data_IF_192939816323
#
_entry.id   IF_192939816323
#
_cell.length_a   1.000
_cell.length_b   1.000
_cell.length_c   1.000
_cell.angle_alpha   90.00
_cell.angle_beta   90.00
_cell.angle_gamma   90.00
#
_symmetry.space_group_name_H-M   'P 1'
#
loop_
_entity.id
_entity.type
_entity.pdbx_description
1 polymer ?
#
# COMPACT_ATOMS: atom_id res chain seq x y z
N UNK A 1 10.38 -28.92 -32.61
CA UNK A 1 8.91 -28.45 -32.19
C UNK A 1 8.83 -28.01 -30.86
N UNK A 2 8.79 -26.68 -30.95
CA UNK A 2 8.57 -25.91 -29.44
C UNK A 2 7.02 -26.04 -29.69
N UNK A 3 6.16 -26.23 -28.19
CA UNK A 3 5.16 -26.38 -27.60
C UNK A 3 4.98 -24.95 -27.05
N UNK A 4 4.28 -23.94 -27.95
CA UNK A 4 3.77 -22.78 -27.58
C UNK A 4 2.86 -22.97 -26.60
N UNK A 5 2.96 -22.39 -25.47
CA UNK A 5 2.34 -22.65 -24.55
C UNK A 5 1.28 -20.99 -24.50
N UNK A 6 0.14 -21.32 -24.97
CA UNK A 6 -0.48 -20.56 -25.21
C UNK A 6 -1.18 -20.37 -23.92
N UNK A 7 -0.50 -19.35 -22.96
CA UNK A 7 -1.57 -18.78 -21.48
C UNK A 7 -2.79 -17.92 -22.53
N UNK A 8 -3.42 -19.40 -21.97
CA UNK A 8 -4.79 -18.12 -22.10
C UNK A 8 -5.08 -17.04 -21.30
N UNK A 9 -4.92 -15.63 -21.80
CA UNK A 9 -4.70 -14.37 -21.18
C UNK A 9 -6.54 -14.25 -20.71
N UNK A 10 -7.10 -14.92 -21.02
CA UNK A 10 -8.39 -14.90 -20.43
C UNK A 10 -8.94 -15.03 -19.35
N UNK A 11 -9.07 -13.98 -18.21
CA UNK A 11 -9.32 -13.99 -16.47
C UNK A 11 -10.27 -14.65 -16.45
N UNK A 12 -10.30 -15.84 -15.67
CA UNK A 12 -11.35 -16.75 -15.22
C UNK A 12 -12.13 -16.15 -14.13
N UNK A 13 -13.55 -16.38 -14.54
CA UNK A 13 -14.54 -15.83 -13.85
C UNK A 13 -14.48 -15.79 -12.41
N UNK A 14 -13.74 -16.75 -11.89
CA UNK A 14 -13.51 -17.06 -9.53
C UNK A 14 -12.68 -15.83 -9.72
N UNK A 15 -11.64 -15.31 -11.24
CA UNK A 15 -10.72 -14.09 -10.77
C UNK A 15 -11.11 -12.86 -10.94
N UNK A 16 -12.21 -12.63 -11.83
CA UNK A 16 -13.52 -11.44 -11.51
C UNK A 16 -14.30 -11.28 -10.70
N UNK A 17 -15.05 -12.36 -10.17
CA UNK A 17 -15.51 -12.40 -9.28
C UNK A 17 -14.38 -13.19 -7.53
N UNK A 18 -14.17 -11.90 -6.81
CA UNK A 18 -13.61 -11.66 -5.73
C UNK A 18 -14.54 -12.26 -4.66
N UNK A 19 -14.04 -13.20 -4.01
CA UNK A 19 -14.43 -14.52 -2.84
C UNK A 19 -15.72 -13.39 -2.06
N UNK A 20 -16.91 -13.90 -2.25
CA UNK A 20 -18.42 -13.21 -1.80
C UNK A 20 -17.89 -13.39 -0.22
N UNK A 21 -17.26 -14.10 0.54
CA UNK A 21 -16.61 -14.15 1.90
C UNK A 21 -15.81 -12.78 2.08
N UNK A 22 -15.11 -12.50 1.05
CA UNK A 22 -13.85 -11.05 1.14
C UNK A 22 -15.30 -10.28 1.34
N UNK A 23 -15.57 -9.14 2.58
CA UNK A 23 -16.35 -8.46 2.60
C UNK A 23 -15.35 -6.99 1.63
N UNK A 24 -16.78 -6.52 1.05
CA UNK A 24 -16.29 -5.08 0.71
C UNK A 24 -15.48 -4.48 1.52
N UNK A 25 -14.03 -4.37 1.47
CA UNK A 25 -13.21 -3.52 2.40
C UNK A 25 -13.72 -2.04 1.21
N UNK A 26 -14.41 -1.11 2.14
CA UNK A 26 -14.49 0.08 1.51
C UNK A 26 -13.27 1.16 2.05
N UNK A 27 -12.70 2.29 1.40
CA UNK A 27 -11.37 3.27 1.43
C UNK A 27 -11.67 3.58 2.82
N UNK A 28 -12.96 3.88 3.22
CA UNK A 28 -13.10 3.92 4.60
C UNK A 28 -13.35 3.02 5.88
N UNK A 29 -12.79 1.52 5.74
CA UNK A 29 -13.02 0.96 6.48
C UNK A 29 -11.52 0.07 6.39
N UNK A 30 -10.35 1.16 5.36
CA UNK A 30 -9.09 1.12 5.38
C UNK A 30 -8.55 1.99 6.62
N UNK A 31 -9.24 3.09 6.34
CA UNK A 31 -8.76 4.30 7.31
C UNK A 31 -8.25 4.25 9.03
N UNK A 32 -8.47 3.20 9.53
CA UNK A 32 -8.31 3.64 10.86
C UNK A 32 -6.83 2.76 11.07
N UNK A 33 -7.16 1.92 10.39
CA UNK A 33 -5.44 1.01 11.05
C UNK A 33 -4.42 1.43 9.92
N UNK A 34 -5.11 1.71 8.64
CA UNK A 34 -3.72 1.54 7.92
C UNK A 34 -3.35 3.18 8.07
N UNK A 35 -3.71 4.28 8.56
CA UNK A 35 -3.36 5.53 8.55
C UNK A 35 -2.65 5.54 9.86
N UNK A 36 -2.97 5.11 10.98
CA UNK A 36 -2.01 4.58 12.00
C UNK A 36 -0.72 4.24 11.94
N UNK A 37 -0.70 2.76 10.87
CA UNK A 37 0.45 2.18 10.49
C UNK A 37 1.36 3.34 9.67
N UNK A 38 0.82 3.95 8.75
CA UNK A 38 1.66 4.87 7.44
C UNK A 38 1.78 6.17 8.38
N UNK A 39 1.39 6.64 9.64
CA UNK A 39 1.60 7.79 9.90
C UNK A 39 2.86 7.51 11.10
N UNK A 40 2.61 5.78 11.47
CA UNK A 40 4.23 5.54 12.57
C UNK A 40 5.10 5.43 11.66
N UNK A 41 4.97 4.99 10.12
CA UNK A 41 5.76 4.83 9.40
C UNK A 41 6.69 6.09 8.75
N UNK A 42 6.12 6.73 9.15
CA UNK A 42 6.06 8.74 8.52
C UNK A 42 7.38 9.28 9.30
N UNK A 43 6.50 9.19 10.55
CA UNK A 43 6.68 9.61 11.87
C UNK A 43 7.85 9.09 12.55
N UNK A 44 9.35 9.65 12.84
CA UNK A 44 10.37 9.29 13.68
C UNK A 44 9.97 8.94 14.84
N UNK A 45 10.48 7.89 15.61
CA UNK A 45 9.60 7.91 17.16
C UNK A 45 10.60 8.39 18.03
N UNK A 46 11.62 8.95 17.87
CA UNK A 46 12.62 9.94 18.62
C UNK A 46 13.22 10.76 17.26
N UNK A 47 13.83 12.41 18.26
CA UNK A 47 14.94 13.51 17.85
C UNK A 47 15.78 12.66 16.93
N UNK A 48 16.55 11.98 17.65
CA UNK A 48 17.79 11.31 16.55
C UNK A 48 17.65 10.29 15.67
N UNK A 49 16.55 9.57 15.41
CA UNK A 49 15.90 8.58 14.05
C UNK A 49 15.26 10.21 13.71
N UNK A 50 14.53 11.32 13.68
CA UNK A 50 14.13 12.08 12.92
C UNK A 50 14.91 13.14 12.06
N UNK A 51 16.24 13.13 12.75
CA UNK A 51 17.61 13.55 12.67
C UNK A 51 18.36 12.86 10.97
N UNK A 52 18.15 11.95 11.31
CA UNK A 52 18.68 10.71 10.13
C UNK A 52 17.85 10.43 9.41
N UNK A 53 16.66 10.39 9.21
CA UNK A 53 15.48 9.86 8.28
C UNK A 53 15.36 10.99 7.26
N UNK A 54 16.51 11.10 5.91
CA UNK A 54 15.69 12.06 5.07
C UNK A 54 14.50 12.24 4.49
N UNK A 55 14.16 11.04 4.11
CA UNK A 55 12.75 11.10 3.74
C UNK A 55 11.69 12.35 4.81
N UNK A 56 12.19 12.17 6.50
CA UNK A 56 11.20 13.07 7.07
C UNK A 56 11.79 14.66 6.83
N UNK A 57 12.73 14.29 6.75
CA UNK A 57 13.53 15.96 6.55
C UNK A 57 13.15 16.43 5.35
N UNK A 58 12.85 15.95 4.07
CA UNK A 58 12.39 16.46 2.99
C UNK A 58 10.43 16.50 3.47
N UNK A 59 10.19 15.53 3.75
CA UNK A 59 8.46 15.55 4.07
C UNK A 59 7.95 17.09 4.99
N UNK A 60 8.84 17.42 6.26
CA UNK A 60 9.05 18.50 6.48
C UNK A 60 9.07 20.06 5.79
N UNK A 61 10.36 19.89 5.23
CA UNK A 61 10.86 21.06 4.35
C UNK A 61 9.80 20.92 3.24
N UNK A 62 8.75 20.47 2.46
CA UNK A 62 7.80 20.63 1.21
C UNK A 62 6.68 20.76 1.74
N UNK A 63 6.67 20.56 3.64
CA UNK A 63 4.87 21.12 4.04
C UNK A 63 5.21 22.61 4.42
N UNK A 64 6.61 23.00 4.98
CA UNK A 64 6.87 24.65 5.20
C UNK A 64 7.17 25.47 4.28
N UNK A 65 7.36 25.26 2.85
CA UNK A 65 7.32 26.16 1.55
C UNK A 65 5.54 26.47 1.34
#
# INVERSE_FOLDING_TARGET
MSKELLLDNNPKVDEILRNIEDRVRTRSTFKDQAQVELLSKIKPKNIDEALLDDRWIQTIQEELD
#
